data_IF_657375587208
#
_entry.id   IF_657375587208
#
_cell.length_a   1.000
_cell.length_b   1.000
_cell.length_c   1.000
_cell.angle_alpha   90.00
_cell.angle_beta   90.00
_cell.angle_gamma   90.00
#
_symmetry.space_group_name_H-M   'P 1'
#
loop_
_entity.id
_entity.type
_entity.pdbx_description
1 polymer ?
#
# COMPACT_ATOMS: atom_id res chain seq x y z
N UNK A 1 -19.96 -17.27 10.83
CA UNK A 1 -19.99 -16.63 11.80
C UNK A 1 -19.11 -15.39 11.57
N UNK A 2 -19.80 -14.42 11.06
CA UNK A 2 -18.99 -12.68 10.60
C UNK A 2 -18.36 -12.01 11.78
N UNK A 3 -16.87 -12.17 10.74
CA UNK A 3 -16.26 -11.11 12.34
C UNK A 3 -17.28 -9.59 12.54
N UNK A 4 -17.01 -9.22 13.80
CA UNK A 4 -18.14 -7.95 13.80
C UNK A 4 -17.27 -7.21 13.59
N UNK A 5 -17.10 -6.07 12.82
CA UNK A 5 -16.70 -4.89 12.83
C UNK A 5 -16.29 -4.11 14.27
N UNK A 6 -15.19 -4.18 14.63
CA UNK A 6 -13.96 -3.52 15.64
C UNK A 6 -13.48 -1.86 15.36
N UNK A 7 -13.19 -0.79 16.55
CA UNK A 7 -12.77 0.09 16.41
C UNK A 7 -10.99 -0.57 15.62
N UNK A 8 -10.58 0.24 15.14
CA UNK A 8 -9.26 0.06 14.79
C UNK A 8 -8.42 1.57 14.73
N UNK A 9 -6.83 1.38 15.66
CA UNK A 9 -5.99 2.54 15.39
C UNK A 9 -5.09 2.26 14.23
N UNK A 10 -5.40 2.85 13.05
CA UNK A 10 -4.61 3.18 12.06
C UNK A 10 -3.37 4.27 12.38
N UNK A 11 -1.99 3.39 12.43
CA UNK A 11 -0.98 3.80 12.01
C UNK A 11 -0.59 3.65 10.47
N UNK A 12 -0.15 5.06 9.73
CA UNK A 12 0.61 5.10 8.37
C UNK A 12 1.56 5.83 8.58
N UNK A 13 2.46 5.39 7.68
CA UNK A 13 3.83 5.56 7.27
C UNK A 13 4.25 5.33 6.18
N UNK A 14 5.14 6.41 5.75
CA UNK A 14 5.80 6.41 4.05
C UNK A 14 7.08 6.24 4.01
N UNK A 15 7.78 5.37 3.63
CA UNK A 15 9.03 5.29 3.51
C UNK A 15 9.71 5.44 1.82
N UNK A 16 10.98 5.56 2.21
CA UNK A 16 11.65 5.77 0.46
C UNK A 16 13.19 5.05 0.63
N UNK A 17 13.36 3.99 0.08
CA UNK A 17 14.32 2.90 -0.03
C UNK A 17 14.60 2.70 1.87
N UNK A 18 13.26 2.68 2.74
CA UNK A 18 13.59 1.75 3.83
C UNK A 18 13.54 3.32 5.13
N UNK A 19 14.18 4.19 4.65
CA UNK A 19 13.74 5.72 5.43
C UNK A 19 12.59 6.43 5.09
N UNK A 20 11.78 6.41 6.33
CA UNK A 20 10.88 7.66 7.15
C UNK A 20 10.95 8.70 5.83
N UNK A 21 9.53 8.64 5.52
CA UNK A 21 9.20 10.02 5.12
C UNK A 21 8.22 10.63 5.09
N UNK A 22 8.51 11.72 6.07
CA UNK A 22 6.96 12.17 6.79
C UNK A 22 6.55 13.10 5.80
N UNK A 23 7.00 14.43 4.74
CA UNK A 23 6.11 14.48 4.47
C UNK A 23 5.58 13.46 2.63
N UNK A 24 5.77 12.60 2.59
CA UNK A 24 5.06 11.53 1.47
C UNK A 24 4.27 11.44 2.72
N UNK A 25 4.16 10.83 3.56
CA UNK A 25 3.53 10.56 4.37
C UNK A 25 2.18 11.77 5.16
N UNK A 26 2.55 12.87 5.15
CA UNK A 26 1.69 13.74 5.44
C UNK A 26 0.72 14.24 3.89
N UNK A 27 1.05 13.96 2.87
CA UNK A 27 0.57 14.23 1.40
C UNK A 27 -0.52 13.12 1.29
N UNK A 28 -0.51 12.14 1.85
CA UNK A 28 -0.73 10.89 1.62
C UNK A 28 -1.67 9.99 2.81
N UNK A 29 -1.46 10.60 4.07
CA UNK A 29 -2.24 9.92 4.94
C UNK A 29 -3.95 10.03 4.99
N UNK A 30 -4.00 10.96 4.34
CA UNK A 30 -5.71 10.97 4.23
C UNK A 30 -6.05 10.45 3.07
N UNK A 31 -5.20 9.75 2.02
CA UNK A 31 -5.97 9.12 1.14
C UNK A 31 -5.44 7.88 1.65
N UNK A 32 -4.98 7.28 2.53
CA UNK A 32 -4.89 5.71 3.22
C UNK A 32 -6.37 5.72 4.10
N UNK A 33 -6.54 6.74 4.77
CA UNK A 33 -7.78 6.93 6.22
C UNK A 33 -8.60 6.84 5.55
N UNK A 34 -9.14 7.61 3.88
CA UNK A 34 -10.37 6.88 3.09
C UNK A 34 -10.21 6.09 2.47
N UNK A 35 -8.83 5.40 1.99
CA UNK A 35 -8.98 4.10 1.30
C UNK A 35 -9.46 2.82 2.59
N UNK A 36 -8.93 2.98 3.76
CA UNK A 36 -9.41 2.01 4.62
C UNK A 36 -10.70 2.19 5.42
N UNK A 37 -11.50 3.54 5.33
CA UNK A 37 -12.73 3.47 5.35
C UNK A 37 -13.76 3.23 4.46
N UNK A 38 -13.60 3.28 3.42
CA UNK A 38 -14.21 2.84 2.08
C UNK A 38 -14.36 0.88 2.01
N UNK A 39 -13.45 0.31 2.97
CA UNK A 39 -13.57 -1.18 2.95
C UNK A 39 -14.97 -1.23 3.61
N UNK A 40 -15.34 -0.75 4.68
CA UNK A 40 -15.91 -1.17 5.52
C UNK A 40 -15.67 -2.18 6.71
N UNK A 41 -14.61 -2.41 6.82
CA UNK A 41 -14.11 -3.38 7.50
C UNK A 41 -14.08 -3.20 8.96
N UNK A 42 -14.18 -2.14 9.53
CA UNK A 42 -13.98 -1.53 10.49
C UNK A 42 -15.15 -0.98 11.36
N UNK A 43 -15.73 -0.58 12.05
CA UNK A 43 -16.71 -0.06 12.68
C UNK A 43 -16.16 1.77 13.45
N UNK A 44 -15.23 1.82 13.64
CA UNK A 44 -14.80 2.63 13.50
C UNK A 44 -13.09 2.90 13.90
N UNK A 45 -12.44 4.44 12.65
CA UNK A 45 -11.18 4.16 12.26
C UNK A 45 -10.27 5.64 13.14
N UNK A 46 -9.54 5.54 14.62
CA UNK A 46 -8.64 6.21 14.52
C UNK A 46 -7.59 6.31 14.51
N UNK A 47 -6.83 7.49 14.08
CA UNK A 47 -5.47 7.68 14.51
C UNK A 47 -4.60 6.87 15.76
N UNK A 48 -5.57 7.67 16.78
CA UNK A 48 -4.80 7.21 18.01
C UNK A 48 -5.30 6.27 18.78
N UNK A 49 -4.44 5.96 19.95
CA UNK A 49 -4.80 4.39 20.18
C UNK A 49 -6.09 4.43 20.58
N UNK A 50 -6.70 3.08 20.27
CA UNK A 50 -8.39 3.13 20.87
C UNK A 50 -8.46 1.88 21.51
N UNK A 51 -9.10 2.20 23.11
CA UNK A 51 -9.52 1.17 24.11
C UNK A 51 -9.82 -0.26 23.63
N UNK A 52 -9.14 -1.75 23.86
CA UNK A 52 -9.58 -2.53 23.45
C UNK A 52 -9.93 -2.68 21.88
N UNK A 53 -9.47 -1.90 21.28
CA UNK A 53 -9.59 -2.14 19.66
C UNK A 53 -8.33 -2.28 18.94
N UNK A 54 -8.32 -2.85 17.53
CA UNK A 54 -7.46 -3.25 16.76
C UNK A 54 -6.48 -2.43 16.53
N UNK A 55 -4.91 -2.90 16.01
CA UNK A 55 -4.29 -2.10 15.62
C UNK A 55 -4.13 -2.06 14.40
N UNK A 56 -3.90 -1.97 13.21
CA UNK A 56 -3.98 -1.26 11.43
C UNK A 56 -2.41 -0.41 11.02
N UNK A 57 -1.63 -0.86 11.20
CA UNK A 57 -0.29 -0.79 10.42
C UNK A 57 0.30 -0.83 9.45
N UNK A 58 -0.21 0.46 8.40
CA UNK A 58 0.75 0.28 6.86
C UNK A 58 1.64 0.95 6.70
N UNK A 59 2.44 0.54 5.69
CA UNK A 59 3.64 0.99 5.54
C UNK A 59 3.94 0.75 3.54
N UNK A 60 4.01 2.21 3.13
CA UNK A 60 4.34 1.86 1.80
C UNK A 60 5.73 2.77 1.95
N UNK A 61 6.41 1.25 1.41
CA UNK A 61 8.06 1.86 1.00
C UNK A 61 8.06 1.72 -0.28
N UNK A 62 8.72 2.99 -0.73
CA UNK A 62 9.24 3.54 -2.53
C UNK A 62 10.39 2.62 -2.55
N UNK A 63 10.24 1.80 -3.26
CA UNK A 63 12.14 1.02 -3.36
C UNK A 63 12.64 0.95 -4.96
N UNK A 64 13.66 1.24 -5.00
CA UNK A 64 14.63 1.01 -6.44
C UNK A 64 14.01 0.04 -7.22
N UNK A 65 13.71 -0.60 -8.09
CA UNK A 65 13.45 -1.74 -9.00
C UNK A 65 14.76 -2.85 -9.38
N UNK A 66 15.54 -1.90 -9.10
CA UNK A 66 17.57 -2.47 -9.14
C UNK A 66 18.00 -3.19 -8.74
N UNK A 67 17.93 -3.22 -7.00
CA UNK A 67 18.87 -3.68 -5.88
C UNK A 67 18.37 -4.33 -4.74
N UNK A 68 17.30 -4.89 -4.66
CA UNK A 68 16.94 -6.44 -3.79
C UNK A 68 16.50 -6.97 -4.47
N UNK A 69 16.47 -8.46 -3.94
CA UNK A 69 15.42 -9.58 -3.64
C UNK A 69 13.73 -9.31 -3.99
N UNK A 70 13.79 -8.02 -2.56
CA UNK A 70 12.51 -7.33 -2.98
C UNK A 70 12.08 -7.45 -4.62
N UNK A 71 13.32 -6.58 -5.27
CA UNK A 71 12.71 -6.54 -6.91
C UNK A 71 11.93 -7.60 -7.85
N UNK A 72 12.82 -8.70 -7.40
CA UNK A 72 12.82 -10.08 -8.37
C UNK A 72 10.94 -10.09 -8.47
N UNK A 73 10.00 -9.56 -7.53
CA UNK A 73 8.61 -9.73 -8.40
C UNK A 73 8.24 -9.01 -8.86
N UNK A 74 9.16 -7.74 -9.33
CA UNK A 74 8.72 -6.78 -10.52
C UNK A 74 9.10 -6.60 -11.86
N UNK A 75 9.43 -7.92 -12.09
CA UNK A 75 10.56 -8.64 -13.80
C UNK A 75 9.20 -8.23 -14.58
N UNK A 76 9.49 -7.41 -15.23
CA UNK A 76 8.99 -7.14 -16.20
C UNK A 76 9.95 -5.54 -16.94
N UNK A 77 10.88 -5.84 -17.66
CA UNK A 77 11.39 -4.61 -18.91
C UNK A 77 12.33 -3.51 -18.48
N UNK A 78 13.10 -3.58 -17.34
CA UNK A 78 14.10 -2.59 -17.12
C UNK A 78 15.24 -2.82 -18.28
N UNK A 79 14.96 -2.10 -19.36
CA UNK A 79 15.84 -1.45 -20.38
C UNK A 79 16.35 -0.14 -19.40
N UNK A 80 17.44 -0.92 -18.60
CA UNK A 80 18.49 0.62 -18.66
C UNK A 80 18.96 0.61 -20.00
N UNK A 81 18.89 1.93 -20.66
CA UNK A 81 19.60 2.76 -21.32
C UNK A 81 19.36 2.38 -22.73
N UNK A 82 17.76 2.14 -22.93
CA UNK A 82 17.29 1.83 -24.96
C UNK A 82 16.61 2.37 -25.04
N UNK A 83 16.80 4.07 -25.71
CA UNK A 83 16.11 5.04 -26.24
C UNK A 83 14.46 4.93 -25.91
N UNK A 84 13.62 5.54 -25.43
CA UNK A 84 12.44 5.75 -24.92
C UNK A 84 12.70 5.81 -23.20
N UNK A 85 12.34 6.64 -22.51
CA UNK A 85 12.22 7.20 -21.11
C UNK A 85 11.12 6.39 -20.58
N UNK A 86 11.12 5.21 -20.10
CA UNK A 86 10.20 4.48 -19.10
C UNK A 86 10.95 4.77 -18.11
N UNK A 87 10.78 5.45 -16.38
CA UNK A 87 10.78 5.35 -15.58
C UNK A 87 9.59 4.39 -14.44
N UNK A 88 10.05 3.72 -13.65
CA UNK A 88 9.27 3.09 -12.87
C UNK A 88 9.53 3.41 -11.37
N UNK A 89 8.76 3.75 -10.97
CA UNK A 89 8.77 3.55 -9.24
C UNK A 89 8.11 2.55 -8.95
N UNK A 90 8.75 1.68 -7.97
CA UNK A 90 8.05 0.50 -7.24
C UNK A 90 8.15 1.03 -5.79
N UNK A 91 6.98 0.12 -5.51
CA UNK A 91 6.38 0.16 -4.12
C UNK A 91 5.93 -1.16 -3.29
N UNK A 92 6.61 -1.22 -2.20
CA UNK A 92 6.52 -2.30 -1.19
C UNK A 92 5.78 -1.71 -0.29
N UNK A 93 4.17 -2.23 -0.61
CA UNK A 93 3.18 -2.09 0.77
C UNK A 93 3.02 -3.39 1.42
N UNK A 94 2.82 -3.09 3.14
CA UNK A 94 3.07 -3.97 4.03
C UNK A 94 1.84 -3.42 4.99
N UNK A 95 1.20 -4.40 5.36
CA UNK A 95 0.45 -4.31 6.94
C UNK A 95 0.48 -5.21 7.47
N UNK A 96 0.54 -4.57 8.43
CA UNK A 96 0.29 -5.52 9.95
C UNK A 96 -0.99 -5.14 10.63
N UNK A 97 -1.53 -6.57 11.20
CA UNK A 97 -2.47 -6.10 11.76
C UNK A 97 -2.65 -6.94 13.11
N UNK A 98 -3.25 -6.37 14.22
CA UNK A 98 -2.91 -6.67 15.84
C UNK A 98 -4.43 -6.79 15.73
N UNK A 99 -5.13 -7.65 15.72
CA UNK A 99 -6.96 -8.08 16.07
C UNK A 99 -7.04 -7.50 17.73
N UNK A 100 -6.50 -7.98 18.35
CA UNK A 100 -6.47 -7.66 20.29
C UNK A 100 -4.62 -8.05 20.77
N UNK A 101 -4.57 -7.74 21.78
CA UNK A 101 -3.06 -8.17 22.36
C UNK A 101 -2.80 -9.48 22.37
N UNK A 102 -3.76 -10.40 22.07
CA UNK A 102 -3.36 -11.48 22.71
C UNK A 102 -3.42 -12.36 21.45
N UNK A 103 -3.86 -11.66 20.20
CA UNK A 103 -4.48 -12.40 18.94
C UNK A 103 -3.25 -12.32 18.37
N UNK A 104 -3.20 -13.52 17.43
CA UNK A 104 -2.02 -13.74 16.48
C UNK A 104 -1.88 -12.37 15.18
N UNK A 105 -1.04 -11.44 14.91
CA UNK A 105 -0.62 -10.61 14.35
C UNK A 105 -0.70 -11.30 12.58
N UNK A 106 -1.70 -10.81 11.65
CA UNK A 106 -1.59 -10.52 10.71
C UNK A 106 -0.84 -9.82 9.81
N UNK A 107 0.63 -10.08 8.84
CA UNK A 107 1.09 -9.98 8.44
C UNK A 107 0.58 -9.82 6.71
N UNK A 108 0.81 -9.21 6.22
CA UNK A 108 0.39 -9.01 4.54
C UNK A 108 1.39 -8.19 3.60
N UNK A 109 2.08 -8.54 2.74
CA UNK A 109 2.66 -7.70 1.84
C UNK A 109 1.78 -7.92 0.26
N UNK A 110 1.56 -6.33 -0.55
CA UNK A 110 1.64 -6.26 -1.88
C UNK A 110 2.36 -5.19 -2.77
N UNK A 111 2.91 -5.45 -3.93
CA UNK A 111 3.64 -4.81 -4.71
C UNK A 111 2.73 -4.04 -5.67
N UNK A 112 3.60 -2.81 -5.68
CA UNK A 112 2.08 -1.98 -6.69
C UNK A 112 3.22 -0.89 -7.04
N UNK A 113 3.32 -0.90 -8.57
CA UNK A 113 4.20 0.38 -9.69
C UNK A 113 3.40 1.59 -10.17
N UNK A 114 4.07 2.36 -10.34
CA UNK A 114 3.49 3.45 -11.33
C UNK A 114 5.02 3.60 -12.11
N UNK A 115 4.40 3.49 -13.78
CA UNK A 115 5.15 3.94 -14.73
C UNK A 115 5.14 4.88 -15.45
N UNK A 116 6.06 5.74 -15.52
CA UNK A 116 6.21 7.11 -16.35
C UNK A 116 6.63 6.66 -17.67
N UNK A 117 5.99 6.87 -19.07
CA UNK A 117 6.20 6.85 -19.79
C UNK A 117 6.48 8.18 -21.29
N UNK A 118 7.80 8.20 -21.76
CA UNK A 118 8.11 9.23 -22.20
C UNK A 118 8.42 9.00 -23.41
N UNK A 119 7.58 9.47 -24.20
CA UNK A 119 7.56 9.20 -25.97
C UNK A 119 6.55 8.12 -26.32
N UNK A 120 6.95 7.53 -28.02
CA UNK A 120 5.90 6.19 -28.35
C UNK A 120 6.20 5.08 -27.83
N UNK A 121 6.26 4.82 -26.57
CA UNK A 121 6.61 3.41 -25.84
C UNK A 121 5.25 3.28 -25.15
N UNK A 122 4.11 2.60 -24.95
CA UNK A 122 2.95 2.69 -24.15
C UNK A 122 3.36 1.70 -22.93
N UNK A 123 2.77 1.94 -21.60
CA UNK A 123 2.46 1.48 -20.52
C UNK A 123 2.13 0.23 -20.14
N UNK A 124 2.31 -0.87 -19.69
CA UNK A 124 1.72 -2.24 -19.57
C UNK A 124 0.26 -2.49 -19.81
N UNK A 125 0.02 -3.83 -20.45
CA UNK A 125 -1.46 -3.59 -20.67
C UNK A 125 -2.31 -3.36 -19.67
N UNK A 126 -2.08 -3.65 -19.01
CA UNK A 126 -3.14 -3.45 -17.67
C UNK A 126 -2.52 -2.31 -16.97
N UNK A 127 -2.12 -1.14 -17.05
CA UNK A 127 -2.05 -0.18 -16.73
C UNK A 127 -3.24 1.09 -16.77
N UNK A 128 -3.72 1.32 -15.66
CA UNK A 128 -4.62 2.62 -15.55
C UNK A 128 -3.69 3.63 -15.98
N UNK A 129 -4.45 4.30 -16.72
CA UNK A 129 -3.71 6.27 -17.03
C UNK A 129 -3.89 6.58 -15.98
N UNK A 130 -2.98 7.77 -15.21
CA UNK A 130 -3.30 8.58 -14.35
C UNK A 130 -3.27 10.10 -14.82
N UNK A 131 -4.36 11.12 -14.87
CA UNK A 131 -3.93 12.56 -15.42
C UNK A 131 -2.67 13.22 -15.01
N UNK A 132 -1.98 12.95 -13.70
CA UNK A 132 -0.72 13.62 -13.35
C UNK A 132 -0.26 12.70 -12.49
N UNK A 133 1.14 13.01 -12.13
CA UNK A 133 2.03 11.94 -11.51
C UNK A 133 1.62 12.01 -9.69
N UNK A 134 0.99 13.68 -9.56
CA UNK A 134 0.09 13.01 -8.29
C UNK A 134 -0.96 12.47 -8.36
N UNK A 135 -1.86 12.01 -9.07
CA UNK A 135 -3.40 11.44 -9.40
C UNK A 135 -2.63 9.83 -9.19
N UNK A 136 -1.71 9.75 -10.05
CA UNK A 136 -1.08 8.19 -10.12
C UNK A 136 -0.69 7.47 -8.80
N UNK A 137 -0.11 9.09 -7.89
CA UNK A 137 0.69 8.32 -6.26
C UNK A 137 -1.06 8.20 -5.44
N UNK A 138 -1.96 9.27 -5.77
CA UNK A 138 -3.21 9.02 -4.92
C UNK A 138 -3.99 7.63 -5.17
N UNK A 139 -4.21 7.04 -6.39
CA UNK A 139 -4.60 5.97 -7.30
C UNK A 139 -3.40 4.84 -6.85
N UNK A 140 -2.06 5.01 -6.56
CA UNK A 140 -1.33 3.56 -6.04
C UNK A 140 -1.18 3.33 -4.44
N UNK A 141 -1.72 4.88 -3.82
CA UNK A 141 -1.98 4.08 -2.28
C UNK A 141 -3.56 3.80 -1.94
N UNK A 142 -4.28 4.36 -2.82
CA UNK A 142 -5.58 3.76 -2.92
C UNK A 142 -5.46 2.11 -2.88
N UNK A 143 -5.21 1.70 -4.05
CA UNK A 143 -5.34 0.75 -4.98
C UNK A 143 -4.29 -0.30 -3.27
N UNK A 144 -3.20 -0.43 -3.55
CA UNK A 144 -2.45 -0.47 -2.35
C UNK A 144 -3.27 -1.41 -0.76
N UNK A 145 -3.90 -0.23 -0.11
CA UNK A 145 -4.43 0.25 0.72
C UNK A 145 -5.31 -1.06 0.60
N UNK A 146 -6.69 -0.55 -0.50
CA UNK A 146 -7.47 -1.66 -0.87
C UNK A 146 -7.09 -3.05 -0.74
N UNK A 147 -5.66 -3.44 -1.72
CA UNK A 147 -5.52 -4.49 -1.84
C UNK A 147 -4.98 -5.67 -0.64
N UNK A 148 -4.00 -4.47 0.56
CA UNK A 148 -3.65 -4.94 1.49
C UNK A 148 -4.82 -5.51 2.47
N UNK A 149 -5.96 -4.98 2.55
CA UNK A 149 -7.46 -5.01 3.25
C UNK A 149 -8.23 -6.27 2.96
N UNK A 150 -8.09 -5.98 1.58
CA UNK A 150 -8.85 -7.47 1.50
C UNK A 150 -8.02 -9.28 1.46
N UNK A 151 -6.74 -8.68 2.00
CA UNK A 151 -5.63 -9.80 1.92
C UNK A 151 -5.91 -9.74 3.37
N UNK A 152 -5.83 -9.29 4.11
CA UNK A 152 -6.54 -9.16 5.34
C UNK A 152 -7.78 -9.89 5.47
N UNK A 153 -8.67 -9.72 5.08
CA UNK A 153 -9.77 -9.78 5.22
C UNK A 153 -10.16 -11.25 4.85
N UNK A 154 -9.55 -11.61 3.82
CA UNK A 154 -9.73 -13.34 3.58
C UNK A 154 -8.80 -13.99 4.17
N UNK A 155 -8.09 -13.87 5.11
CA UNK A 155 -7.22 -14.59 6.43
C UNK A 155 -7.79 -14.85 7.03
N UNK A 156 -7.78 -16.26 7.13
CA UNK A 156 -8.88 -17.02 8.34
C UNK A 156 -7.97 -16.48 9.50
N UNK A 157 -7.52 -16.06 10.27
CA UNK A 157 -7.15 -15.36 11.63
C UNK A 157 -7.78 -13.87 11.86
N UNK A 158 -8.62 -13.53 10.38
CA UNK A 158 -9.08 -12.24 10.16
C UNK A 158 -10.65 -12.27 11.21
N UNK A 159 -11.18 -13.82 11.02
CA UNK A 159 -12.29 -14.27 11.54
C UNK A 159 -12.89 -14.82 13.18
N UNK A 160 -11.37 -15.13 13.60
CA UNK A 160 -11.57 -15.86 14.89
C UNK A 160 -11.38 -14.55 15.73
#
# INVERSE_FOLDING_TARGET
MAARPHPVQLLYEFQTKGAVNSVAAEQTRAIALEAVKRTGLFSEISTAPVTDGAVLSIIINNVPLTDDAAAKGFVTGLTFGVVGNQVTDGYLCTVEYLPSAKAPKITKTVRHAIHTTVGAKGAPEKSIPAASARDAVEMMVRQAVSNLLDAVASDAAFKG
#
